data_IF_027292899975
#
_entry.id   IF_027292899975
#
_cell.length_a   1.000
_cell.length_b   1.000
_cell.length_c   1.000
_cell.angle_alpha   90.00
_cell.angle_beta   90.00
_cell.angle_gamma   90.00
#
_symmetry.space_group_name_H-M   'P 1'
#
loop_
_entity.id
_entity.type
_entity.pdbx_description
1 polymer ?
#
# COMPACT_ATOMS: atom_id res chain seq x y z
N UNK A 1 42.50 25.03 -24.56
CA UNK A 1 41.55 25.20 -23.86
C UNK A 1 40.22 23.91 -24.64
N UNK A 2 39.98 22.64 -24.01
CA UNK A 2 38.87 22.06 -24.56
C UNK A 2 37.26 22.27 -23.57
N UNK A 3 36.90 21.94 -24.87
CA UNK A 3 35.19 21.93 -24.73
C UNK A 3 34.82 21.06 -24.47
N UNK A 4 34.43 21.08 -22.88
CA UNK A 4 33.50 19.74 -22.58
C UNK A 4 32.35 19.75 -23.36
N UNK A 5 31.97 18.80 -23.87
CA UNK A 5 30.72 18.89 -25.07
C UNK A 5 29.87 17.23 -24.29
N UNK A 6 28.66 17.65 -23.43
CA UNK A 6 27.40 16.94 -22.79
C UNK A 6 26.35 16.80 -23.87
N UNK A 7 26.21 15.57 -24.43
CA UNK A 7 25.74 15.33 -25.86
C UNK A 7 24.47 14.68 -24.84
N UNK A 8 23.33 14.98 -25.26
CA UNK A 8 21.86 14.73 -25.35
C UNK A 8 21.46 15.42 -23.79
N UNK A 9 20.70 16.49 -24.24
CA UNK A 9 19.32 17.08 -23.60
C UNK A 9 18.26 15.87 -24.08
N UNK A 10 18.52 15.00 -23.97
CA UNK A 10 16.90 14.21 -24.24
C UNK A 10 15.83 14.88 -23.83
N UNK A 11 14.21 15.17 -24.21
CA UNK A 11 13.32 15.96 -23.69
C UNK A 11 12.90 15.22 -22.50
N UNK A 12 13.09 15.97 -21.52
CA UNK A 12 13.28 16.03 -20.04
C UNK A 12 11.15 15.78 -20.32
N UNK A 13 10.85 15.41 -19.11
CA UNK A 13 9.34 15.00 -18.99
C UNK A 13 9.06 16.50 -18.07
N UNK A 14 7.81 17.08 -18.41
CA UNK A 14 7.49 18.34 -17.77
C UNK A 14 6.96 17.96 -16.34
N UNK A 15 7.69 18.66 -15.34
CA UNK A 15 7.62 18.24 -14.00
C UNK A 15 6.06 18.87 -13.18
N UNK A 16 5.38 19.73 -13.77
CA UNK A 16 4.35 20.28 -13.34
C UNK A 16 3.14 19.26 -13.29
N UNK A 17 3.28 18.51 -13.95
CA UNK A 17 2.23 17.01 -14.29
C UNK A 17 2.67 16.24 -12.83
N UNK A 18 3.24 16.32 -11.92
CA UNK A 18 3.77 15.63 -10.95
C UNK A 18 2.54 15.64 -9.63
N UNK A 19 1.62 14.66 -9.32
CA UNK A 19 0.96 14.34 -8.57
C UNK A 19 1.19 13.81 -7.05
N UNK A 20 2.21 12.77 -7.41
CA UNK A 20 2.12 11.96 -6.17
C UNK A 20 2.95 12.48 -4.97
N UNK A 21 2.60 12.21 -3.94
CA UNK A 21 3.01 13.23 -2.19
C UNK A 21 3.94 12.11 -1.87
N UNK A 22 4.91 12.43 -0.74
CA UNK A 22 5.43 11.45 -0.14
C UNK A 22 4.59 9.83 0.72
N UNK A 23 3.46 10.63 0.90
CA UNK A 23 2.39 9.60 1.77
C UNK A 23 1.93 8.54 0.49
N UNK A 24 1.89 9.05 -1.07
CA UNK A 24 1.90 8.09 -2.09
C UNK A 24 2.83 6.83 -2.06
N UNK A 25 4.18 6.99 -1.71
CA UNK A 25 5.56 6.51 -2.12
C UNK A 25 5.74 5.73 -0.47
N UNK A 26 5.89 4.46 -1.27
CA UNK A 26 6.48 3.20 -0.10
C UNK A 26 7.63 3.97 0.90
N UNK A 27 7.67 3.29 1.72
CA UNK A 27 8.56 3.94 2.77
C UNK A 27 9.62 3.64 2.58
N UNK A 28 10.31 4.74 2.53
CA UNK A 28 11.64 4.38 2.10
C UNK A 28 12.44 4.59 0.94
N UNK A 29 11.28 4.70 -0.04
CA UNK A 29 11.71 4.85 -1.27
C UNK A 29 11.72 6.32 -2.10
N UNK A 30 12.63 6.64 -2.77
CA UNK A 30 12.44 8.12 -3.07
C UNK A 30 12.01 8.60 -4.66
N UNK A 31 11.49 9.35 -4.38
CA UNK A 31 10.87 10.01 -5.92
C UNK A 31 11.33 11.62 -6.42
N UNK A 32 11.07 12.15 -7.40
CA UNK A 32 10.96 13.63 -7.58
C UNK A 32 9.48 14.41 -7.21
N UNK A 33 9.66 15.20 -6.94
CA UNK A 33 8.51 16.45 -6.93
C UNK A 33 8.45 17.10 -8.33
N UNK A 34 7.61 18.12 -8.31
CA UNK A 34 7.48 18.78 -9.37
C UNK A 34 8.43 20.15 -9.52
N UNK A 35 9.25 19.99 -8.44
CA UNK A 35 10.40 21.20 -8.30
C UNK A 35 11.34 20.33 -8.10
N UNK A 36 11.02 19.21 -8.82
CA UNK A 36 12.69 18.59 -9.15
C UNK A 36 13.33 18.09 -7.90
N UNK A 37 12.88 18.03 -6.22
CA UNK A 37 13.70 17.76 -5.22
C UNK A 37 13.67 16.29 -5.09
N UNK A 38 14.20 15.39 -4.07
CA UNK A 38 14.07 14.47 -4.10
C UNK A 38 12.86 14.15 -3.21
N UNK A 39 12.16 13.31 -2.80
CA UNK A 39 11.39 13.40 -1.77
C UNK A 39 11.07 11.89 -1.18
N UNK A 40 11.31 11.64 0.12
CA UNK A 40 11.36 10.04 0.84
C UNK A 40 9.71 10.08 1.12
N UNK A 41 9.32 8.78 0.46
CA UNK A 41 8.31 7.83 0.55
C UNK A 41 7.89 7.99 2.30
N UNK A 42 6.65 7.85 2.89
CA UNK A 42 5.93 7.84 3.89
C UNK A 42 4.65 7.11 4.22
N UNK A 43 4.32 6.97 3.33
CA UNK A 43 3.73 5.71 3.07
C UNK A 43 3.42 4.54 4.06
N UNK A 44 2.42 4.71 4.87
CA UNK A 44 2.28 3.54 5.93
C UNK A 44 1.95 2.36 5.64
N UNK A 45 3.47 1.19 6.04
CA UNK A 45 3.02 0.02 6.16
C UNK A 45 2.86 -0.97 6.60
N UNK A 46 1.95 -1.86 6.39
CA UNK A 46 1.58 -3.18 7.10
C UNK A 46 2.25 -4.68 6.81
N UNK A 47 2.80 -5.19 7.84
CA UNK A 47 3.57 -6.38 7.48
C UNK A 47 2.39 -7.22 7.38
N UNK A 48 2.66 -8.88 7.36
CA UNK A 48 1.82 -10.08 6.98
C UNK A 48 0.91 -10.19 8.74
N UNK A 49 -0.13 -10.31 8.52
CA UNK A 49 -1.25 -10.51 9.56
C UNK A 49 -2.18 -11.52 9.22
N UNK A 50 -2.87 -12.09 10.28
CA UNK A 50 -3.74 -13.34 10.39
C UNK A 50 -5.10 -13.10 11.07
N UNK A 51 -6.17 -12.59 10.90
CA UNK A 51 -7.77 -12.51 11.12
C UNK A 51 -8.22 -13.49 11.45
N UNK A 52 -8.76 -13.68 12.77
CA UNK A 52 -10.01 -14.56 12.93
C UNK A 52 -10.79 -14.27 13.02
N UNK A 53 -12.15 -14.80 13.21
CA UNK A 53 -13.56 -14.54 13.20
C UNK A 53 -14.05 -14.03 14.68
N UNK A 54 -14.24 -13.06 15.00
CA UNK A 54 -14.95 -12.23 16.48
C UNK A 54 -16.02 -11.62 16.20
N UNK A 55 -16.30 -11.34 17.85
CA UNK A 55 -18.09 -10.69 17.41
C UNK A 55 -17.87 -9.58 17.53
N UNK A 56 -16.51 -8.53 16.83
CA UNK A 56 -16.73 -7.27 16.18
C UNK A 56 -15.74 -7.02 15.15
N UNK A 57 -15.96 -5.90 14.23
CA UNK A 57 -15.53 -5.79 13.48
C UNK A 57 -13.80 -5.57 13.59
N UNK A 58 -12.99 -6.39 12.66
CA UNK A 58 -11.46 -6.85 12.70
C UNK A 58 -11.36 -5.36 11.22
N UNK A 59 -10.52 -4.43 11.58
CA UNK A 59 -10.08 -3.26 10.31
C UNK A 59 -9.08 -3.01 10.16
N UNK A 60 -8.37 -3.39 8.76
CA UNK A 60 -7.52 -2.98 8.42
C UNK A 60 -7.38 -1.65 7.70
N UNK A 61 -6.52 -1.23 7.64
CA UNK A 61 -6.80 0.69 8.11
C UNK A 61 -6.68 1.16 6.72
N UNK A 62 -7.17 1.59 6.35
CA UNK A 62 -7.12 2.59 4.47
C UNK A 62 -5.60 3.29 4.64
N UNK A 63 -5.28 3.52 3.52
CA UNK A 63 -3.96 4.60 3.28
C UNK A 63 -2.87 4.02 3.21
N UNK A 64 -2.69 2.50 3.68
CA UNK A 64 -1.45 2.34 3.57
C UNK A 64 -0.74 0.72 2.58
N UNK A 65 -0.17 0.34 2.53
CA UNK A 65 0.82 -0.78 1.54
C UNK A 65 0.76 -1.96 2.38
N UNK A 66 0.62 -3.11 1.82
CA UNK A 66 0.69 -4.59 2.62
C UNK A 66 1.62 -4.74 2.06
N UNK A 67 2.57 -5.25 2.83
CA UNK A 67 4.15 -6.05 2.73
C UNK A 67 3.93 -7.52 2.62
N UNK A 68 3.26 -7.83 3.11
CA UNK A 68 2.51 -9.39 3.03
C UNK A 68 1.06 -9.70 3.25
N UNK A 69 1.28 -10.71 3.48
CA UNK A 69 -0.36 -11.12 3.04
C UNK A 69 -1.42 -10.89 4.56
N UNK A 70 -2.38 -10.99 4.03
CA UNK A 70 -3.41 -10.46 5.06
C UNK A 70 -4.11 -11.64 5.13
N UNK A 71 -4.33 -12.27 6.03
CA UNK A 71 -5.23 -14.06 6.08
C UNK A 71 -5.93 -14.38 6.98
N UNK A 72 -7.37 -13.96 6.34
CA UNK A 72 -9.00 -13.98 7.19
C UNK A 72 -8.85 -15.89 7.30
N UNK A 73 -8.45 -16.18 8.53
CA UNK A 73 -8.84 -17.91 8.49
C UNK A 73 -10.32 -17.96 8.36
N UNK A 74 -10.56 -19.36 7.64
CA UNK A 74 -11.82 -19.69 7.57
C UNK A 74 -12.37 -20.15 8.31
N UNK A 75 -13.69 -20.59 8.74
CA UNK A 75 -13.90 -21.48 10.05
C UNK A 75 -14.42 -22.95 9.70
N UNK A 76 -13.75 -24.00 9.55
CA UNK A 76 -14.30 -25.39 9.52
C UNK A 76 -15.39 -25.81 9.84
N UNK A 77 -16.13 -24.89 10.99
CA UNK A 77 -17.39 -25.78 11.43
C UNK A 77 -18.28 -24.76 10.94
N UNK A 78 -18.10 -23.51 9.80
CA UNK A 78 -19.80 -23.09 9.12
C UNK A 78 -19.58 -24.22 8.17
N UNK A 79 -20.04 -25.41 8.52
CA UNK A 79 -20.57 -26.20 7.99
C UNK A 79 -22.38 -26.40 7.62
N UNK A 80 -23.13 -26.47 6.76
CA UNK A 80 -24.55 -27.00 6.62
C UNK A 80 -25.12 -27.41 8.05
N UNK A 81 -24.36 -28.68 8.37
CA UNK A 81 -24.56 -30.14 9.51
C UNK A 81 -24.63 -29.29 10.79
N UNK A 82 -23.67 -28.06 10.87
CA UNK A 82 -23.11 -27.58 12.19
C UNK A 82 -23.88 -26.67 12.56
N UNK A 83 -25.03 -25.75 11.40
CA UNK A 83 -25.87 -24.87 11.91
C UNK A 83 -27.17 -25.35 12.40
N UNK A 84 -27.32 -24.76 13.86
CA UNK A 84 -28.27 -25.63 14.32
C UNK A 84 -29.97 -24.42 14.33
N UNK A 85 -30.78 -24.91 13.51
CA UNK A 85 -32.23 -24.45 12.66
C UNK A 85 -32.73 -23.73 14.10
N UNK A 86 -32.90 -22.10 13.70
CA UNK A 86 -33.26 -21.08 14.53
C UNK A 86 -32.10 -20.53 15.46
N UNK A 87 -31.25 -20.67 15.59
CA UNK A 87 -30.13 -20.02 16.16
C UNK A 87 -29.21 -18.71 15.40
N UNK A 88 -29.45 -17.91 16.02
CA UNK A 88 -29.10 -16.89 15.42
C UNK A 88 -27.28 -16.86 15.17
N UNK A 89 -26.63 -16.74 13.84
CA UNK A 89 -24.71 -17.26 14.03
C UNK A 89 -24.48 -16.24 13.11
N UNK A 90 -25.33 -14.82 13.22
CA UNK A 90 -24.83 -13.54 12.86
C UNK A 90 -25.23 -12.33 13.56
#
# INVERSE_FOLDING_TARGET
MGRLWIPGSGGGADLDVITAAASDVRKGKVIVDKDGNPLTGTMAEKGAATYYGQNYDQVIAANQYLTGNQTIVGDGNLQPWNIKRGVTIF
#
